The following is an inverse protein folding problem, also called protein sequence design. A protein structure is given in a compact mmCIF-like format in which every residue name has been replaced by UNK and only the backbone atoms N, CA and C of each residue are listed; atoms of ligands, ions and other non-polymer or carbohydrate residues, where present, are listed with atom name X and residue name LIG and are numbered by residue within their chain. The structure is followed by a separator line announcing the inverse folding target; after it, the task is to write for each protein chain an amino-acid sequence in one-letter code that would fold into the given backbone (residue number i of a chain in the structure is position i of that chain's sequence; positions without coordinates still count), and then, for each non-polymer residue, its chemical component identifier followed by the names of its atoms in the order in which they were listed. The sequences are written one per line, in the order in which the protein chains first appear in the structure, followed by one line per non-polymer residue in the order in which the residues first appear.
data_IF_363876759432
#
_entry.id   IF_363876759432
#
_cell.length_a   1.000
_cell.length_b   1.000
_cell.length_c   1.000
_cell.angle_alpha   90.00
_cell.angle_beta   90.00
_cell.angle_gamma   90.00
#
_symmetry.space_group_name_H-M   'P 1'
#
loop_
_entity.id
_entity.type
_entity.pdbx_description
1 polymer ?
#
# COMPACT_ATOMS: atom_id res chain seq x y z
N UNK A 1 -51.33 85.12 -38.55
CA UNK A 1 -51.66 84.96 -39.84
C UNK A 1 -53.30 84.92 -40.15
N UNK A 2 -53.88 84.44 -41.08
CA UNK A 2 -55.21 84.05 -41.12
C UNK A 2 -55.04 81.98 -41.52
N UNK A 3 -55.24 82.03 -39.90
CA UNK A 3 -55.37 80.32 -40.54
C UNK A 3 -56.28 79.61 -41.18
N UNK A 4 -56.92 80.48 -41.76
CA UNK A 4 -57.91 79.80 -42.83
C UNK A 4 -57.16 79.41 -44.40
N UNK A 5 -56.40 80.79 -44.65
CA UNK A 5 -55.99 80.89 -45.91
C UNK A 5 -54.52 80.78 -45.39
N UNK A 6 -53.45 80.05 -44.92
CA UNK A 6 -52.21 79.59 -44.44
C UNK A 6 -51.39 80.55 -45.15
N UNK A 7 -51.63 82.04 -45.03
CA UNK A 7 -50.90 83.22 -45.45
C UNK A 7 -50.33 83.89 -44.53
N UNK A 8 -49.16 84.32 -44.55
CA UNK A 8 -48.36 85.40 -43.47
C UNK A 8 -48.41 86.61 -44.05
N UNK A 9 -48.86 87.99 -43.44
CA UNK A 9 -48.81 89.11 -44.26
C UNK A 9 -46.95 89.66 -44.14
N UNK A 10 -46.36 90.04 -45.26
CA UNK A 10 -45.39 90.57 -45.32
C UNK A 10 -45.26 91.95 -44.88
N UNK A 11 -44.13 92.90 -44.54
CA UNK A 11 -44.32 93.83 -44.40
C UNK A 11 -44.79 94.89 -45.23
N UNK A 12 -44.89 94.78 -46.48
CA UNK A 12 -45.17 95.71 -47.58
C UNK A 12 -46.73 95.25 -47.57
N UNK A 13 -47.48 94.66 -46.72
CA UNK A 13 -48.96 94.33 -46.28
C UNK A 13 -49.61 93.26 -47.64
N UNK A 14 -48.37 92.96 -48.64
CA UNK A 14 -48.86 91.77 -49.38
C UNK A 14 -48.94 90.28 -48.59
N UNK A 15 -50.37 89.61 -48.42
CA UNK A 15 -50.37 88.11 -47.85
C UNK A 15 -49.59 87.24 -48.56
N UNK A 16 -49.00 86.63 -48.64
CA UNK A 16 -48.01 85.21 -49.31
C UNK A 16 -48.06 84.25 -48.48
N UNK A 17 -48.30 83.06 -49.05
CA UNK A 17 -47.93 81.68 -48.63
C UNK A 17 -46.87 81.88 -48.69
N UNK A 18 -45.86 81.10 -47.30
CA UNK A 18 -44.42 81.20 -46.92
C UNK A 18 -43.93 80.38 -48.46
N UNK A 19 -42.65 80.94 -49.31
CA UNK A 19 -41.99 80.53 -50.38
C UNK A 19 -41.16 79.40 -49.42
N UNK A 20 -41.16 77.90 -49.98
CA UNK A 20 -40.76 77.18 -49.19
C UNK A 20 -41.91 76.11 -48.32
N UNK A 21 -41.14 74.64 -48.94
CA UNK A 21 -41.83 73.42 -48.19
C UNK A 21 -40.76 73.39 -46.85
N UNK A 22 -41.32 73.07 -45.90
CA UNK A 22 -40.66 72.57 -44.84
C UNK A 22 -39.11 72.43 -45.36
N UNK A 23 -37.81 72.68 -44.27
CA UNK A 23 -36.73 72.01 -44.83
C UNK A 23 -36.47 70.90 -44.87
N UNK A 24 -37.52 70.24 -44.59
CA UNK A 24 -37.15 68.28 -44.90
C UNK A 24 -38.36 68.21 -45.52
N UNK A 25 -38.37 67.35 -47.06
CA UNK A 25 -39.27 66.60 -47.18
C UNK A 25 -39.17 65.13 -46.98
N UNK A 26 -40.30 64.79 -46.91
CA UNK A 26 -40.40 63.48 -46.13
C UNK A 26 -41.09 62.52 -47.44
N UNK A 27 -40.67 61.08 -47.78
CA UNK A 27 -41.74 60.25 -48.02
C UNK A 27 -43.37 60.16 -47.20
N UNK A 28 -44.23 60.39 -48.85
CA UNK A 28 -45.73 60.01 -48.08
C UNK A 28 -45.62 58.82 -47.69
N UNK A 29 -45.25 57.88 -47.63
CA UNK A 29 -45.02 56.24 -47.08
C UNK A 29 -44.20 56.52 -45.64
N UNK A 30 -44.13 57.40 -45.41
CA UNK A 30 -43.63 56.82 -43.90
C UNK A 30 -44.57 56.41 -42.75
N UNK A 31 -44.20 55.18 -42.12
CA UNK A 31 -44.99 54.37 -41.33
C UNK A 31 -44.36 54.99 -39.78
N UNK A 32 -45.52 54.87 -39.22
CA UNK A 32 -45.01 54.93 -37.61
C UNK A 32 -44.07 54.36 -37.22
N UNK A 33 -43.41 54.99 -36.03
CA UNK A 33 -42.08 54.66 -35.09
C UNK A 33 -40.84 54.19 -35.94
N UNK A 34 -40.85 54.08 -37.36
CA UNK A 34 -40.20 54.18 -38.03
C UNK A 34 -38.85 55.22 -37.77
N UNK A 35 -37.71 54.48 -37.35
CA UNK A 35 -36.67 55.48 -37.77
C UNK A 35 -35.97 56.44 -38.93
N UNK A 36 -36.40 57.86 -38.95
CA UNK A 36 -35.70 58.50 -40.37
C UNK A 36 -34.28 57.86 -41.10
N UNK A 37 -34.55 57.89 -42.42
CA UNK A 37 -33.05 57.94 -42.99
C UNK A 37 -32.97 59.59 -44.02
N UNK A 38 -31.93 59.71 -43.68
CA UNK A 38 -31.56 60.78 -44.98
C UNK A 38 -30.85 60.18 -46.09
N UNK A 39 -31.32 61.09 -47.30
CA UNK A 39 -30.81 60.69 -48.84
C UNK A 39 -30.50 61.88 -48.97
N UNK A 40 -29.11 61.37 -49.62
CA UNK A 40 -28.61 62.13 -50.54
C UNK A 40 -27.26 62.82 -49.61
N UNK A 41 -26.63 63.84 -49.96
CA UNK A 41 -25.89 64.70 -49.17
C UNK A 41 -26.27 65.93 -48.60
N UNK A 42 -27.79 66.50 -48.75
CA UNK A 42 -27.98 67.97 -48.51
C UNK A 42 -28.46 67.76 -47.37
N UNK A 43 -29.30 66.48 -46.94
CA UNK A 43 -29.63 66.52 -45.47
C UNK A 43 -30.95 66.94 -45.75
N UNK A 44 -31.59 67.29 -46.63
CA UNK A 44 -32.69 68.25 -46.85
C UNK A 44 -33.87 66.91 -47.37
N UNK A 45 -33.93 65.51 -48.30
CA UNK A 45 -34.78 64.82 -48.44
C UNK A 45 -34.54 63.60 -47.40
N UNK A 46 -35.71 63.12 -47.10
CA UNK A 46 -35.52 61.78 -45.94
C UNK A 46 -36.52 60.45 -46.84
N UNK A 47 -36.05 59.82 -46.88
CA UNK A 47 -36.23 58.24 -47.17
C UNK A 47 -37.02 57.67 -46.39
N UNK A 48 -37.54 56.33 -46.92
CA UNK A 48 -38.35 55.21 -45.96
C UNK A 48 -37.15 54.21 -46.26
N UNK A 49 -37.30 52.76 -45.76
CA UNK A 49 -36.73 51.96 -46.00
C UNK A 49 -37.59 50.88 -46.92
N UNK A 50 -37.38 50.32 -47.55
CA UNK A 50 -37.68 49.27 -48.96
C UNK A 50 -38.49 48.40 -47.88
N UNK A 51 -37.99 47.43 -46.53
CA UNK A 51 -38.71 46.96 -46.04
C UNK A 51 -37.93 46.68 -44.64
N UNK A 52 -39.09 46.07 -43.55
CA UNK A 52 -38.80 45.76 -42.37
C UNK A 52 -37.60 47.23 -42.05
N UNK A 53 -38.58 48.51 -41.99
CA UNK A 53 -37.72 49.68 -40.81
C UNK A 53 -37.16 48.99 -39.78
N UNK A 54 -36.12 49.92 -38.91
CA UNK A 54 -35.90 49.93 -37.95
C UNK A 54 -36.84 50.46 -36.84
N UNK A 55 -37.53 50.22 -35.98
CA UNK A 55 -38.16 50.52 -35.32
C UNK A 55 -38.11 51.03 -33.68
N UNK A 56 -38.62 52.58 -33.49
CA UNK A 56 -38.33 52.49 -31.84
C UNK A 56 -40.11 52.56 -31.46
N UNK A 57 -41.06 51.28 -30.38
CA UNK A 57 -41.83 51.47 -30.20
C UNK A 57 -42.17 52.72 -29.29
N UNK A 58 -43.86 53.15 -28.58
CA UNK A 58 -44.01 54.03 -28.00
C UNK A 58 -43.48 54.04 -26.68
N UNK A 59 -43.36 52.34 -25.85
CA UNK A 59 -42.28 51.73 -24.77
C UNK A 59 -40.94 52.04 -24.86
N UNK A 60 -40.69 51.99 -26.02
CA UNK A 60 -39.40 52.24 -26.04
C UNK A 60 -38.69 51.02 -26.20
N UNK A 61 -38.99 50.05 -27.36
CA UNK A 61 -38.64 48.86 -27.44
C UNK A 61 -37.95 49.05 -29.10
N UNK A 62 -36.83 49.12 -28.90
CA UNK A 62 -35.84 48.79 -30.34
C UNK A 62 -36.03 47.42 -31.18
N UNK A 63 -36.47 47.65 -32.85
CA UNK A 63 -36.70 46.63 -33.45
C UNK A 63 -35.93 47.02 -34.28
N UNK A 64 -34.81 45.73 -34.42
CA UNK A 64 -34.12 46.14 -35.76
C UNK A 64 -34.45 44.50 -36.54
N UNK A 65 -34.70 44.48 -37.43
CA UNK A 65 -34.83 43.45 -37.98
C UNK A 65 -33.14 42.67 -39.32
N UNK A 66 -32.45 42.08 -38.47
CA UNK A 66 -31.22 42.18 -38.76
C UNK A 66 -30.17 41.88 -37.57
N UNK A 67 -28.98 41.93 -37.99
CA UNK A 67 -27.94 41.75 -37.07
C UNK A 67 -27.30 43.29 -37.10
N UNK A 68 -27.79 43.72 -35.43
CA UNK A 68 -27.46 44.42 -34.35
C UNK A 68 -26.46 44.83 -34.10
N UNK A 69 -25.00 45.59 -34.37
CA UNK A 69 -23.96 45.46 -33.84
C UNK A 69 -23.97 46.85 -33.31
N UNK A 70 -23.55 46.50 -31.76
CA UNK A 70 -23.17 46.82 -30.53
C UNK A 70 -22.39 47.04 -29.65
N UNK A 71 -21.81 47.90 -29.54
CA UNK A 71 -20.44 47.67 -28.81
C UNK A 71 -19.99 47.54 -27.47
N UNK A 72 -21.24 48.14 -26.42
CA UNK A 72 -21.73 47.94 -25.89
C UNK A 72 -23.13 48.24 -25.13
N UNK A 73 -23.73 46.87 -24.30
CA UNK A 73 -25.11 46.93 -24.44
C UNK A 73 -24.98 47.06 -22.77
N UNK A 74 -25.66 48.34 -22.15
CA UNK A 74 -26.09 48.93 -20.55
C UNK A 74 -27.64 48.14 -20.55
N UNK A 75 -28.00 46.89 -20.26
CA UNK A 75 -29.20 46.81 -20.00
C UNK A 75 -29.37 46.96 -18.01
N UNK A 76 -30.24 48.06 -18.31
CA UNK A 76 -30.65 48.08 -16.37
C UNK A 76 -31.89 47.45 -16.26
N UNK A 77 -31.47 46.06 -16.03
CA UNK A 77 -33.08 45.19 -15.28
C UNK A 77 -32.42 43.80 -15.14
N UNK A 78 -33.39 42.45 -14.88
CA UNK A 78 -32.75 41.65 -15.22
C UNK A 78 -32.82 41.22 -16.83
N UNK A 79 -31.77 40.80 -17.01
CA UNK A 79 -31.98 39.85 -18.75
C UNK A 79 -31.94 38.84 -18.40
N UNK A 80 -33.35 38.17 -18.55
CA UNK A 80 -33.44 36.92 -18.44
C UNK A 80 -33.08 36.27 -19.73
N UNK A 81 -32.07 34.67 -20.12
CA UNK A 81 -31.57 34.66 -21.13
C UNK A 81 -32.25 34.20 -22.57
N UNK A 82 -33.49 34.81 -22.69
CA UNK A 82 -34.33 34.83 -23.80
C UNK A 82 -34.23 36.16 -24.64
N UNK A 83 -33.92 37.31 -23.49
CA UNK A 83 -32.81 38.63 -24.40
C UNK A 83 -31.83 38.80 -25.07
N UNK A 84 -31.18 37.95 -24.61
CA UNK A 84 -29.29 37.55 -25.10
C UNK A 84 -29.51 36.25 -26.38
N UNK A 85 -30.72 35.59 -27.10
CA UNK A 85 -30.36 34.65 -27.73
C UNK A 85 -31.84 34.22 -28.39
N UNK A 86 -32.14 34.42 -30.08
CA UNK A 86 -32.79 33.63 -30.65
C UNK A 86 -31.89 32.67 -31.63
N UNK A 87 -30.52 32.55 -31.43
CA UNK A 87 -29.28 31.13 -32.01
C UNK A 87 -28.50 30.66 -31.79
N UNK A 88 -28.45 31.26 -30.25
CA UNK A 88 -27.27 30.32 -29.82
C UNK A 88 -27.51 29.77 -28.44
N UNK A 89 -27.82 28.27 -28.28
CA UNK A 89 -27.94 27.22 -27.48
C UNK A 89 -26.74 27.41 -26.36
N UNK A 90 -26.84 27.75 -25.24
CA UNK A 90 -25.55 27.98 -24.27
C UNK A 90 -24.86 28.99 -24.23
N UNK A 91 -25.27 29.91 -23.00
CA UNK A 91 -24.38 30.77 -22.36
C UNK A 91 -24.45 30.32 -21.64
N UNK A 92 -23.41 29.44 -20.44
CA UNK A 92 -23.18 29.54 -18.85
C UNK A 92 -23.20 30.98 -18.62
N UNK A 93 -23.72 31.36 -17.99
CA UNK A 93 -23.52 32.30 -17.08
C UNK A 93 -23.30 32.24 -15.56
N UNK A 94 -21.73 31.93 -15.46
CA UNK A 94 -20.87 30.98 -14.62
C UNK A 94 -20.48 31.96 -14.11
N UNK A 95 -20.57 32.96 -13.61
CA UNK A 95 -19.47 34.27 -12.91
C UNK A 95 -19.83 33.91 -11.59
N UNK A 96 -20.89 32.64 -10.76
CA UNK A 96 -21.28 32.89 -9.57
C UNK A 96 -21.31 31.67 -9.21
N UNK A 97 -21.06 29.83 -9.98
CA UNK A 97 -21.26 28.92 -9.67
C UNK A 97 -20.20 27.69 -10.20
N UNK A 98 -19.45 28.15 -11.22
CA UNK A 98 -18.13 27.20 -11.24
C UNK A 98 -17.35 27.87 -10.79
N UNK A 99 -16.43 26.83 -9.76
CA UNK A 99 -15.25 26.88 -9.01
C UNK A 99 -14.05 26.79 -10.70
N UNK A 100 -13.56 27.26 -10.69
CA UNK A 100 -12.19 26.71 -11.55
C UNK A 100 -12.21 24.47 -11.50
N UNK A 101 -12.03 23.99 -12.41
CA UNK A 101 -11.67 23.13 -12.34
C UNK A 101 -13.09 21.83 -11.71
N UNK A 102 -14.02 22.58 -12.09
CA UNK A 102 -15.28 21.59 -11.51
C UNK A 102 -15.82 21.41 -12.69
N UNK A 103 -16.40 19.69 -12.46
CA UNK A 103 -17.15 19.28 -14.00
C UNK A 103 -18.17 19.75 -13.36
N UNK A 104 -18.48 20.14 -14.59
CA UNK A 104 -20.47 20.57 -14.81
C UNK A 104 -21.18 20.00 -15.45
N UNK A 105 -22.42 19.77 -14.15
CA UNK A 105 -23.35 18.52 -14.78
C UNK A 105 -24.99 19.44 -15.09
N UNK A 106 -25.68 19.35 -16.10
CA UNK A 106 -26.72 19.34 -16.21
C UNK A 106 -27.60 18.56 -15.04
N UNK A 107 -28.95 19.22 -14.26
CA UNK A 107 -29.53 18.46 -13.46
C UNK A 107 -30.93 18.65 -13.79
N UNK A 108 -31.18 19.71 -14.44
CA UNK A 108 -32.91 19.50 -15.20
C UNK A 108 -33.41 20.60 -14.30
N UNK A 109 -32.56 21.45 -13.60
CA UNK A 109 -33.23 22.36 -12.65
C UNK A 109 -33.60 23.61 -13.34
N UNK A 110 -34.07 24.54 -12.98
CA UNK A 110 -34.45 25.99 -13.54
C UNK A 110 -33.03 26.84 -14.31
N UNK A 111 -32.28 26.75 -13.45
CA UNK A 111 -30.67 27.12 -14.43
C UNK A 111 -30.04 26.19 -15.05
N UNK A 112 -30.17 24.78 -14.76
CA UNK A 112 -29.79 23.52 -15.88
C UNK A 112 -28.09 23.21 -15.66
N UNK A 113 -27.82 23.52 -14.44
CA UNK A 113 -26.17 23.71 -14.09
C UNK A 113 -26.12 23.37 -12.88
N UNK A 114 -25.09 21.94 -12.21
CA UNK A 114 -24.99 22.52 -10.90
C UNK A 114 -23.60 22.15 -10.73
N UNK A 115 -22.32 22.18 -9.63
CA UNK A 115 -21.30 21.92 -9.04
C UNK A 115 -21.52 20.30 -8.98
N UNK A 116 -20.73 19.27 -9.51
CA UNK A 116 -20.67 18.09 -9.31
C UNK A 116 -20.21 17.52 -7.77
N UNK A 117 -19.21 18.74 -7.42
CA UNK A 117 -18.51 18.00 -6.19
C UNK A 117 -16.93 17.93 -6.56
N UNK A 118 -16.84 17.00 -7.74
CA UNK A 118 -15.87 16.98 -8.20
C UNK A 118 -15.31 17.62 -9.02
N UNK A 119 -13.78 17.76 -8.37
CA UNK A 119 -13.07 19.01 -8.60
C UNK A 119 -11.82 18.14 -9.48
N UNK A 120 -11.25 18.84 -11.03
CA UNK A 120 -10.24 18.22 -11.54
C UNK A 120 -8.99 19.25 -11.78
N UNK A 121 -7.60 20.15 -10.65
CA UNK A 121 -6.94 20.98 -10.41
C UNK A 121 -6.29 20.27 -11.73
N UNK A 122 -5.46 22.21 -11.88
CA UNK A 122 -4.36 22.08 -13.27
C UNK A 122 -3.63 21.04 -13.23
N UNK A 123 -3.48 20.26 -11.74
CA UNK A 123 -2.00 19.27 -11.91
C UNK A 123 -3.14 17.87 -12.39
N UNK A 124 -3.90 17.74 -13.07
CA UNK A 124 -4.75 16.28 -13.56
C UNK A 124 -5.69 15.98 -11.58
N UNK A 125 -5.44 16.75 -11.05
CA UNK A 125 -5.56 15.46 -9.05
C UNK A 125 -7.52 15.60 -9.34
N UNK A 126 -8.23 14.44 -9.52
CA UNK A 126 -9.44 14.19 -9.43
C UNK A 126 -9.43 14.17 -7.44
N UNK A 127 -10.50 15.45 -7.31
CA UNK A 127 -10.94 14.97 -5.66
C UNK A 127 -12.32 15.04 -5.52
N UNK A 128 -13.17 14.99 -4.65
CA UNK A 128 -14.73 15.16 -4.04
C UNK A 128 -15.20 13.86 -4.52
N UNK A 129 -14.59 12.66 -4.41
CA UNK A 129 -15.24 11.41 -5.26
C UNK A 129 -15.23 10.88 -4.01
N UNK A 130 -16.68 10.64 -3.40
CA UNK A 130 -16.74 9.73 -2.32
C UNK A 130 -16.40 7.82 -2.34
N UNK A 131 -17.18 7.74 -3.66
CA UNK A 131 -16.86 6.38 -3.77
C UNK A 131 -16.26 5.94 -5.46
N UNK A 132 -15.83 5.39 -6.01
CA UNK A 132 -15.54 5.17 -7.73
C UNK A 132 -16.19 3.60 -8.00
N UNK A 133 -17.01 3.69 -8.61
CA UNK A 133 -17.87 2.61 -8.93
C UNK A 133 -17.05 2.46 -10.35
N UNK A 134 -15.39 1.72 -11.19
CA UNK A 134 -15.35 1.21 -12.46
C UNK A 134 -15.72 -0.14 -12.64
N UNK A 135 -16.83 0.29 -13.55
CA UNK A 135 -17.53 -1.10 -14.77
C UNK A 135 -16.39 -1.25 -15.44
N UNK A 136 -15.47 -2.24 -15.69
CA UNK A 136 -14.86 -2.65 -17.05
C UNK A 136 -15.92 -3.42 -17.96
N UNK A 137 -15.21 -3.25 -19.24
CA UNK A 137 -15.91 -4.36 -19.90
C UNK A 137 -15.05 -5.86 -19.93
N UNK A 138 -15.16 -6.77 -20.85
CA UNK A 138 -14.34 -8.42 -20.53
C UNK A 138 -12.96 -8.29 -21.31
N UNK A 139 -12.74 -7.04 -21.84
CA UNK A 139 -11.34 -7.02 -22.03
C UNK A 139 -10.64 -5.93 -21.29
N UNK A 140 -11.35 -5.14 -20.72
CA UNK A 140 -10.57 -3.87 -19.95
C UNK A 140 -10.08 -3.87 -18.85
N UNK A 141 -8.38 -3.33 -18.14
CA UNK A 141 -8.11 -3.31 -17.08
C UNK A 141 -8.35 -2.03 -16.06
N UNK A 142 -8.51 -2.42 -14.69
CA UNK A 142 -7.98 -1.16 -14.21
C UNK A 142 -6.57 -0.70 -13.83
N UNK A 143 -6.13 -0.38 -14.40
CA UNK A 143 -4.45 -0.20 -14.47
C UNK A 143 -4.72 1.14 -12.59
N UNK A 144 -4.44 0.45 -11.90
CA UNK A 144 -4.03 1.17 -10.52
C UNK A 144 -2.48 1.55 -10.49
N UNK A 145 -1.94 2.38 -11.45
CA UNK A 145 -0.55 2.67 -11.41
C UNK A 145 0.05 4.01 -10.57
N UNK A 146 0.37 3.39 -10.06
CA UNK A 146 1.10 5.20 -9.21
C UNK A 146 2.41 5.94 -9.67
N UNK A 147 2.24 5.42 -11.43
CA UNK A 147 2.78 6.33 -12.23
C UNK A 147 2.69 7.05 -13.21
N UNK A 148 3.01 8.79 -12.75
CA UNK A 148 3.14 9.95 -13.39
C UNK A 148 4.32 10.34 -14.06
N UNK A 149 5.60 10.10 -12.90
CA UNK A 149 7.34 10.08 -13.41
C UNK A 149 7.73 10.21 -11.97
N UNK A 150 9.12 8.84 -12.32
CA UNK A 150 9.73 9.10 -11.15
C UNK A 150 9.86 9.73 -9.74
N UNK A 151 9.50 8.94 -8.07
CA UNK A 151 9.10 9.27 -6.70
C UNK A 151 10.33 8.18 -6.08
N UNK A 152 11.58 8.38 -5.57
CA UNK A 152 12.06 7.70 -4.63
C UNK A 152 10.71 7.24 -3.30
N UNK A 153 10.15 6.66 -3.65
CA UNK A 153 8.63 6.41 -2.31
C UNK A 153 9.01 4.93 -2.14
N UNK A 154 9.87 5.12 -0.05
CA UNK A 154 10.30 4.42 0.21
C UNK A 154 9.48 3.03 0.36
N UNK A 155 8.33 3.30 -0.09
CA UNK A 155 7.10 2.47 0.60
C UNK A 155 5.89 1.78 -0.67
N UNK A 156 6.18 1.48 -1.31
CA UNK A 156 5.05 0.71 -2.46
C UNK A 156 4.51 1.40 -3.46
N UNK A 157 3.73 0.85 -4.49
CA UNK A 157 2.87 1.75 -5.25
C UNK A 157 1.78 1.20 -4.82
N UNK A 158 0.96 0.26 -3.90
CA UNK A 158 -0.31 -0.05 -3.22
C UNK A 158 -0.14 0.16 -2.07
N UNK A 159 -0.60 0.94 -1.26
CA UNK A 159 -0.70 0.76 0.06
C UNK A 159 -2.21 1.33 0.67
N UNK A 160 -2.54 0.05 1.30
CA UNK A 160 -3.69 -0.25 2.27
C UNK A 160 -3.53 -0.07 3.55
N UNK A 161 -4.40 1.08 4.28
CA UNK A 161 -3.95 1.11 5.37
C UNK A 161 -5.76 0.96 6.45
N UNK A 162 -6.14 0.09 7.03
CA UNK A 162 -7.18 -0.41 7.47
C UNK A 162 -7.03 0.16 8.65
N UNK A 163 -7.84 0.42 9.58
CA UNK A 163 -8.54 0.43 11.01
C UNK A 163 -9.60 0.10 11.51
N UNK A 164 -10.52 -0.72 11.94
CA UNK A 164 -12.02 -1.00 11.93
C UNK A 164 -12.23 -0.26 12.92
N UNK A 165 -13.64 0.89 13.41
CA UNK A 165 -14.04 1.09 14.37
C UNK A 165 -14.41 0.28 15.17
N UNK A 166 -14.24 0.74 17.06
CA UNK A 166 -14.96 0.10 18.09
C UNK A 166 -15.84 -0.52 17.70
N UNK A 167 -16.08 -2.00 17.67
CA UNK A 167 -17.76 -3.10 17.29
C UNK A 167 -17.75 -3.12 16.02
N UNK A 168 -17.32 -2.65 14.89
CA UNK A 168 -17.11 -3.44 13.95
C UNK A 168 -16.65 -5.18 13.39
N UNK A 169 -17.23 -5.99 12.97
CA UNK A 169 -17.06 -7.38 12.65
C UNK A 169 -17.01 -7.81 11.53
N UNK A 170 -16.34 -8.76 11.13
CA UNK A 170 -16.13 -9.25 9.51
C UNK A 170 -15.59 -8.22 8.46
N UNK A 171 -15.25 -7.06 9.03
CA UNK A 171 -14.19 -6.26 8.04
C UNK A 171 -13.03 -6.92 7.19
N UNK A 172 -13.35 -6.57 5.95
CA UNK A 172 -11.99 -7.33 5.05
C UNK A 172 -11.13 -5.84 4.43
N UNK A 173 -9.81 -5.42 4.64
CA UNK A 173 -8.94 -4.40 4.29
C UNK A 173 -9.33 -5.03 2.48
N UNK A 174 -8.68 -6.27 2.29
CA UNK A 174 -8.77 -6.08 1.08
C UNK A 174 -9.42 -7.61 0.79
N UNK A 175 -10.44 -7.93 -0.10
CA UNK A 175 -11.41 -9.15 0.05
C UNK A 175 -11.21 -9.09 -1.90
N UNK A 176 -10.49 -10.78 -2.26
CA UNK A 176 -10.54 -10.94 -3.59
C UNK A 176 -11.29 -11.96 -3.65
N UNK A 177 -12.91 -11.51 -4.40
CA UNK A 177 -13.58 -12.76 -5.16
C UNK A 177 -13.46 -13.05 -6.05
N UNK A 178 -13.07 -14.36 -6.43
CA UNK A 178 -12.74 -14.73 -7.83
C UNK A 178 -13.38 -15.98 -8.07
N UNK A 179 -14.02 -15.78 -9.35
CA UNK A 179 -14.60 -16.98 -9.88
C UNK A 179 -14.44 -17.20 -11.09
N UNK A 180 -13.35 -18.62 -11.09
CA UNK A 180 -13.11 -19.30 -12.34
C UNK A 180 -13.81 -19.37 -13.56
N UNK A 181 -15.22 -19.75 -13.39
CA UNK A 181 -16.39 -19.59 -14.60
C UNK A 181 -15.45 -21.05 -14.95
N UNK A 182 -15.59 -21.99 -14.67
CA UNK A 182 -14.94 -23.12 -15.92
C UNK A 182 -13.74 -22.73 -16.59
N UNK A 183 -12.96 -21.64 -16.74
CA UNK A 183 -11.78 -21.30 -17.62
C UNK A 183 -10.38 -21.90 -16.91
N UNK A 184 -9.85 -22.64 -17.36
CA UNK A 184 -8.64 -23.16 -16.83
C UNK A 184 -7.56 -21.59 -16.50
N UNK A 185 -7.07 -22.00 -15.79
CA UNK A 185 -5.59 -21.54 -15.13
C UNK A 185 -5.64 -19.75 -14.75
N UNK A 186 -6.69 -19.48 -14.40
CA UNK A 186 -7.58 -18.36 -13.21
C UNK A 186 -6.38 -18.17 -11.85
N UNK A 187 -5.69 -17.17 -11.68
CA UNK A 187 -4.87 -17.01 -10.92
C UNK A 187 -5.76 -15.33 -9.92
N UNK A 188 -5.78 -15.44 -8.96
CA UNK A 188 -6.36 -14.54 -7.85
C UNK A 188 -5.39 -13.59 -7.97
N UNK A 189 -4.11 -14.01 -7.37
CA UNK A 189 -3.16 -13.19 -6.88
C UNK A 189 -1.45 -13.87 -7.77
N UNK A 190 -1.03 -13.25 -8.20
CA UNK A 190 0.35 -14.12 -9.04
C UNK A 190 1.35 -12.69 -8.41
N UNK A 191 2.58 -13.17 -7.68
CA UNK A 191 3.66 -12.39 -7.69
C UNK A 191 4.71 -12.95 -8.29
N UNK A 192 5.41 -12.09 -9.22
CA UNK A 192 6.12 -12.75 -10.06
C UNK A 192 7.50 -11.82 -9.48
N UNK A 193 8.49 -12.50 -8.47
CA UNK A 193 9.83 -11.80 -8.14
C UNK A 193 10.74 -12.69 -8.89
N UNK A 194 11.46 -11.01 -9.27
CA UNK A 194 12.78 -11.52 -10.10
C UNK A 194 14.29 -10.95 -9.56
N UNK A 195 14.57 -12.08 -8.93
CA UNK A 195 15.81 -11.85 -7.96
C UNK A 195 17.49 -11.84 -8.80
N UNK A 196 17.31 -11.07 -9.87
CA UNK A 196 18.51 -11.19 -10.56
C UNK A 196 19.30 -10.20 -9.27
N UNK A 197 20.82 -11.01 -9.73
CA UNK A 197 21.95 -10.09 -9.10
C UNK A 197 22.57 -9.82 -7.80
N UNK A 198 21.51 -10.94 -7.03
CA UNK A 198 21.77 -11.23 -5.61
C UNK A 198 22.84 -11.58 -5.26
N UNK A 199 23.76 -10.92 -4.25
CA UNK A 199 25.43 -11.12 -3.79
C UNK A 199 25.33 -12.47 -3.05
N UNK A 200 25.95 -12.93 -2.28
CA UNK A 200 26.18 -13.92 -1.46
C UNK A 200 26.05 -12.88 -0.18
N UNK A 201 24.86 -13.88 0.93
CA UNK A 201 24.26 -13.23 2.46
C UNK A 201 23.23 -12.15 1.86
N UNK A 202 22.79 -12.09 0.72
CA UNK A 202 21.58 -11.44 0.67
C UNK A 202 20.53 -11.75 0.56
N UNK A 203 20.19 -11.78 1.79
CA UNK A 203 18.22 -12.27 1.83
C UNK A 203 17.04 -11.31 1.15
N UNK A 204 16.39 -12.37 0.39
CA UNK A 204 15.41 -11.22 -0.06
C UNK A 204 13.55 -12.05 0.26
N UNK A 205 12.85 -11.60 0.12
CA UNK A 205 11.44 -11.65 0.31
C UNK A 205 10.42 -11.07 -0.58
N UNK A 206 9.65 -12.49 -1.22
CA UNK A 206 8.96 -12.14 -2.09
C UNK A 206 7.34 -11.43 -1.48
N UNK A 207 6.99 -12.36 -0.14
CA UNK A 207 6.01 -11.74 0.83
C UNK A 207 6.33 -11.74 2.13
N UNK A 208 6.20 -11.12 2.87
CA UNK A 208 6.27 -10.88 4.54
C UNK A 208 5.04 -10.81 4.92
N UNK A 209 4.72 -11.51 6.29
CA UNK A 209 3.76 -11.92 6.66
C UNK A 209 4.30 -11.49 8.22
N UNK A 210 4.01 -10.06 8.95
CA UNK A 210 4.13 -10.10 9.77
C UNK A 210 3.04 -9.75 10.75
N UNK A 211 2.82 -10.78 11.98
CA UNK A 211 1.52 -10.89 12.95
C UNK A 211 2.41 -10.39 13.98
N UNK A 212 1.66 -9.08 14.70
CA UNK A 212 2.05 -8.43 15.99
C UNK A 212 1.09 -8.61 17.06
N UNK A 213 1.50 -8.96 17.87
CA UNK A 213 0.24 -9.96 19.11
C UNK A 213 0.97 -9.26 20.26
N UNK A 214 1.61 -8.80 20.67
CA UNK A 214 1.77 -7.51 21.77
C UNK A 214 0.82 -7.15 22.75
N UNK A 215 0.19 -6.56 22.35
CA UNK A 215 -0.68 -5.85 22.96
C UNK A 215 -2.57 -6.53 22.81
N UNK A 216 -2.63 -7.90 22.29
CA UNK A 216 -3.85 -8.58 22.33
C UNK A 216 -4.00 -9.70 23.82
N UNK A 217 -5.20 -9.50 24.37
CA UNK A 217 -5.78 -10.28 25.58
C UNK A 217 -5.76 -11.67 25.19
N UNK A 218 -5.96 -12.43 23.79
CA UNK A 218 -6.75 -13.32 23.48
C UNK A 218 -6.86 -13.20 22.15
N UNK A 219 -7.46 -14.55 21.41
CA UNK A 219 -7.93 -14.77 20.17
C UNK A 219 -7.00 -15.48 19.56
N UNK A 220 -7.48 -15.95 18.08
CA UNK A 220 -6.57 -16.71 17.50
C UNK A 220 -6.11 -15.56 15.97
N UNK A 221 -4.82 -16.00 15.67
CA UNK A 221 -4.70 -15.10 14.26
C UNK A 221 -3.64 -15.79 14.07
N UNK A 222 -3.97 -16.26 12.27
CA UNK A 222 -3.62 -16.97 10.93
C UNK A 222 -3.11 -15.77 10.16
N UNK A 223 -2.10 -16.27 9.75
CA UNK A 223 -1.25 -15.44 8.84
C UNK A 223 -2.14 -16.34 7.35
N UNK A 224 -1.39 -17.50 7.20
CA UNK A 224 -2.54 -18.19 5.63
C UNK A 224 -3.46 -18.99 6.47
N UNK A 225 -4.85 -18.95 5.96
CA UNK A 225 -5.53 -19.76 6.23
C UNK A 225 -6.16 -20.61 5.04
N UNK A 226 -6.40 -21.82 5.01
CA UNK A 226 -6.65 -22.62 3.72
C UNK A 226 -7.81 -23.57 3.79
N UNK A 227 -9.61 -23.27 3.77
CA UNK A 227 -10.49 -24.23 3.43
C UNK A 227 -11.04 -24.48 2.02
N UNK A 228 -11.49 -25.70 2.29
CA UNK A 228 -12.16 -26.31 1.44
C UNK A 228 -13.73 -26.63 2.12
N UNK A 229 -14.69 -25.57 1.15
CA UNK A 229 -15.97 -26.04 1.82
C UNK A 229 -17.00 -26.66 0.63
N UNK A 230 -18.21 -27.34 1.17
CA UNK A 230 -18.76 -27.95 0.06
C UNK A 230 -18.63 -29.65 -0.21
N UNK A 231 -19.21 -30.15 -1.16
CA UNK A 231 -19.40 -31.69 -1.58
C UNK A 231 -17.92 -32.32 -2.40
N UNK A 232 -17.59 -30.96 -2.88
CA UNK A 232 -17.14 -31.00 -4.39
C UNK A 232 -15.77 -32.19 -4.36
N UNK A 233 -15.57 -32.76 -5.25
CA UNK A 233 -14.54 -34.11 -5.44
C UNK A 233 -13.24 -33.39 -5.81
N UNK A 234 -13.26 -31.63 -5.95
CA UNK A 234 -11.51 -31.55 -6.22
C UNK A 234 -10.69 -31.43 -5.41
N UNK A 235 -9.41 -31.71 -5.37
CA UNK A 235 -7.88 -31.50 -4.78
C UNK A 235 -7.81 -30.39 -4.69
N UNK A 236 -7.62 -29.97 -3.21
CA UNK A 236 -6.98 -29.00 -2.60
C UNK A 236 -5.55 -28.87 -2.39
N UNK A 237 -4.94 -28.00 -2.74
CA UNK A 237 -3.33 -28.40 -2.34
C UNK A 237 -2.76 -26.88 -1.66
N UNK A 238 -3.06 -27.26 -0.56
CA UNK A 238 -2.84 -25.55 0.46
C UNK A 238 -1.35 -24.92 0.08
N UNK A 239 -0.37 -25.58 -0.25
CA UNK A 239 1.36 -25.34 -0.95
C UNK A 239 1.43 -26.65 -2.03
N UNK A 240 1.95 -25.79 -3.17
CA UNK A 240 2.56 -26.92 -4.00
C UNK A 240 3.61 -26.48 -4.13
N UNK A 241 5.04 -27.26 -4.41
CA UNK A 241 6.35 -26.47 -4.58
C UNK A 241 6.58 -27.53 -5.53
N UNK A 242 7.30 -27.43 -7.31
CA UNK A 242 7.71 -27.71 -7.95
C UNK A 242 9.05 -27.95 -7.46
N UNK A 243 9.40 -28.97 -8.67
CA UNK A 243 11.10 -29.68 -8.80
C UNK A 243 11.99 -28.34 -8.64
N UNK A 244 12.99 -28.60 -7.47
CA UNK A 244 14.04 -27.76 -6.88
C UNK A 244 13.59 -27.30 -6.11
N UNK A 245 12.44 -26.81 -5.43
CA UNK A 245 11.76 -26.07 -4.54
C UNK A 245 12.01 -26.97 -2.99
N UNK A 246 12.38 -26.21 -1.95
CA UNK A 246 12.49 -26.69 -0.66
C UNK A 246 10.79 -26.68 -0.46
N UNK A 247 10.50 -27.40 0.17
CA UNK A 247 8.77 -27.57 0.15
C UNK A 247 8.25 -26.69 1.23
N UNK A 248 8.60 -26.71 2.22
CA UNK A 248 8.77 -26.24 3.55
C UNK A 248 10.46 -25.75 4.36
N UNK A 249 10.55 -24.87 4.80
CA UNK A 249 11.84 -24.52 5.62
C UNK A 249 10.95 -23.99 6.94
N UNK A 250 10.85 -24.71 8.16
CA UNK A 250 10.09 -24.64 9.19
C UNK A 250 11.07 -24.46 10.14
N UNK A 251 11.49 -23.32 10.82
CA UNK A 251 12.21 -23.14 11.89
C UNK A 251 11.20 -23.18 13.30
N UNK A 252 10.79 -24.31 13.26
CA UNK A 252 9.66 -24.21 14.56
C UNK A 252 9.98 -24.64 15.45
N UNK A 253 9.98 -24.31 16.95
CA UNK A 253 10.90 -25.25 18.25
C UNK A 253 9.83 -24.95 19.68
N UNK A 254 10.59 -25.61 20.53
CA UNK A 254 10.22 -25.06 21.64
C UNK A 254 11.90 -25.14 22.04
N UNK A 255 12.30 -24.34 23.06
CA UNK A 255 13.33 -23.89 23.47
C UNK A 255 13.66 -24.40 24.29
N UNK A 256 14.80 -25.80 24.40
CA UNK A 256 15.21 -26.69 25.46
C UNK A 256 16.19 -25.92 26.86
N UNK A 257 15.95 -26.97 27.50
CA UNK A 257 17.17 -26.60 28.49
C UNK A 257 18.58 -27.16 27.92
N UNK A 258 19.74 -26.16 28.01
CA UNK A 258 20.97 -26.40 27.36
C UNK A 258 21.32 -27.75 28.23
N UNK A 259 21.94 -28.67 27.76
CA UNK A 259 22.18 -29.87 28.25
C UNK A 259 24.23 -29.62 29.20
N UNK A 260 24.78 -29.16 28.56
CA UNK A 260 26.48 -28.50 28.50
C UNK A 260 26.54 -27.16 28.77
N UNK A 261 27.38 -26.10 29.36
CA UNK A 261 28.05 -25.65 29.46
C UNK A 261 29.30 -25.47 30.24
N UNK A 262 30.26 -25.31 29.59
CA UNK A 262 31.71 -25.22 30.39
C UNK A 262 32.07 -23.69 30.37
N UNK A 263 32.77 -22.49 30.97
CA UNK A 263 33.37 -21.68 30.96
C UNK A 263 35.23 -22.10 31.12
N UNK A 264 36.00 -21.35 30.26
CA UNK A 264 36.99 -21.75 29.79
C UNK A 264 37.90 -20.70 31.02
N UNK A 265 38.48 -21.14 32.22
CA UNK A 265 39.41 -20.54 33.07
C UNK A 265 40.87 -20.32 32.51
N UNK A 266 41.41 -21.09 32.58
CA UNK A 266 42.66 -21.21 32.48
C UNK A 266 43.30 -22.59 31.78
N UNK A 267 44.18 -22.83 31.15
CA UNK A 267 44.84 -24.23 30.98
C UNK A 267 43.88 -25.34 30.21
N UNK A 268 44.08 -26.29 30.87
CA UNK A 268 43.05 -27.26 30.32
C UNK A 268 41.94 -27.45 30.86
N UNK A 269 41.58 -26.14 32.19
CA UNK A 269 40.51 -26.66 33.26
C UNK A 269 39.53 -25.38 32.58
N UNK A 270 38.29 -26.23 32.63
CA UNK A 270 37.26 -25.87 32.74
C UNK A 270 36.23 -26.08 33.42
N UNK A 271 35.19 -24.93 33.99
CA UNK A 271 34.16 -25.01 34.86
C UNK A 271 32.41 -25.38 34.20
N UNK A 272 32.38 -25.95 35.15
CA UNK A 272 30.28 -26.50 34.80
C UNK A 272 29.48 -25.41 34.91
N UNK A 273 29.45 -24.53 34.27
CA UNK A 273 28.54 -23.44 34.44
C UNK A 273 26.45 -23.80 34.08
N UNK A 274 26.60 -25.30 33.74
CA UNK A 274 25.19 -25.77 33.00
C UNK A 274 23.91 -25.33 33.69
N UNK A 275 24.25 -25.39 35.34
CA UNK A 275 22.72 -25.06 35.81
C UNK A 275 22.61 -23.21 35.95
N UNK A 276 23.81 -22.98 36.02
CA UNK A 276 23.21 -20.94 35.33
C UNK A 276 22.92 -21.21 34.07
N UNK A 277 23.22 -21.30 33.05
CA UNK A 277 23.12 -20.95 32.30
C UNK A 277 21.24 -21.72 31.71
N UNK A 278 20.90 -22.47 32.73
CA UNK A 278 19.39 -22.63 33.27
C UNK A 278 18.91 -22.35 33.76
N UNK A 279 19.54 -20.91 34.54
CA UNK A 279 18.44 -20.47 35.53
C UNK A 279 17.83 -19.03 35.57
N UNK A 280 17.11 -18.75 35.37
CA UNK A 280 16.55 -17.17 35.58
C UNK A 280 17.14 -16.25 36.34
N UNK A 281 17.87 -16.80 37.64
CA UNK A 281 18.06 -16.14 38.51
C UNK A 281 19.73 -16.39 39.23
N UNK A 282 20.30 -16.57 37.99
CA UNK A 282 22.14 -16.77 38.17
C UNK A 282 22.49 -16.57 37.06
N UNK A 283 23.47 -15.70 37.29
CA UNK A 283 24.11 -15.35 36.06
C UNK A 283 25.76 -15.49 36.02
N UNK A 284 26.03 -15.92 35.24
CA UNK A 284 27.23 -16.07 34.80
C UNK A 284 27.78 -15.03 33.54
N UNK A 285 29.31 -14.79 34.09
CA UNK A 285 30.00 -13.91 33.10
C UNK A 285 30.50 -14.06 32.28
N UNK A 286 30.13 -14.73 30.93
CA UNK A 286 31.03 -15.27 30.58
C UNK A 286 32.27 -14.45 29.11
N UNK A 287 32.44 -13.40 29.25
CA UNK A 287 33.51 -12.44 28.80
C UNK A 287 33.77 -11.64 29.55
N UNK A 288 34.45 -11.77 30.30
CA UNK A 288 35.68 -11.00 31.28
C UNK A 288 36.75 -10.38 30.77
N UNK A 289 37.18 -10.55 29.47
CA UNK A 289 38.69 -10.84 28.81
C UNK A 289 38.69 -11.08 27.80
N UNK A 290 39.93 -10.38 27.06
CA UNK A 290 40.12 -11.36 25.18
C UNK A 290 40.23 -13.30 25.70
N UNK A 291 39.70 -13.54 24.57
CA UNK A 291 39.90 -15.23 24.31
C UNK A 291 39.37 -16.06 25.40
N UNK A 292 38.56 -15.82 26.14
CA UNK A 292 37.50 -15.59 27.29
C UNK A 292 36.45 -16.82 25.79
N UNK A 293 36.61 -18.72 26.56
CA UNK A 293 35.46 -19.38 25.91
C UNK A 293 34.85 -20.11 26.84
N UNK A 294 33.43 -19.92 25.93
CA UNK A 294 32.21 -21.04 26.56
C UNK A 294 31.90 -21.73 25.44
N UNK A 295 32.15 -23.28 26.28
CA UNK A 295 31.07 -24.02 25.49
C UNK A 295 29.79 -24.10 25.59
N UNK A 296 29.19 -24.48 24.57
CA UNK A 296 27.90 -24.61 25.02
C UNK A 296 27.60 -26.22 24.02
N UNK A 297 26.82 -27.23 24.31
CA UNK A 297 26.75 -28.38 24.21
C UNK A 297 25.04 -28.92 24.71
N UNK A 298 24.92 -30.25 23.59
CA UNK A 298 23.87 -30.97 23.36
C UNK A 298 23.83 -32.23 23.02
N UNK A 299 23.00 -33.68 23.15
CA UNK A 299 23.30 -34.59 22.96
C UNK A 299 23.09 -34.73 21.40
N UNK A 300 22.36 -33.52 20.92
CA UNK A 300 22.25 -33.38 19.39
C UNK A 300 22.18 -32.04 19.07
N UNK A 301 22.61 -32.06 17.43
CA UNK A 301 22.82 -30.75 16.72
C UNK A 301 21.68 -29.57 17.11
N UNK A 302 21.94 -28.54 17.04
CA UNK A 302 21.14 -27.62 17.30
C UNK A 302 20.80 -26.43 15.97
N UNK A 303 20.21 -25.70 15.98
CA UNK A 303 20.40 -24.67 14.93
C UNK A 303 20.40 -23.30 15.31
N UNK A 304 19.37 -22.87 16.93
CA UNK A 304 19.21 -21.74 17.66
C UNK A 304 19.73 -21.72 18.57
N UNK A 305 20.01 -20.53 19.78
CA UNK A 305 20.31 -20.38 20.78
C UNK A 305 19.34 -19.03 21.21
N UNK A 306 18.65 -19.08 22.42
CA UNK A 306 18.39 -17.82 22.50
C UNK A 306 19.12 -17.23 23.81
N UNK A 307 19.57 -16.07 23.83
CA UNK A 307 20.64 -15.19 24.65
C UNK A 307 20.29 -14.69 25.29
N UNK A 308 20.03 -14.67 26.58
CA UNK A 308 19.22 -13.39 27.67
C UNK A 308 20.53 -12.87 28.02
N UNK A 309 21.02 -11.66 28.20
CA UNK A 309 21.73 -10.92 29.38
C UNK A 309 21.11 -10.08 29.84
N UNK A 310 21.94 -10.36 30.99
CA UNK A 310 21.27 -9.58 32.17
C UNK A 310 22.57 -8.06 32.04
N UNK A 311 23.39 -8.04 31.76
CA UNK A 311 24.74 -7.32 31.33
C UNK A 311 24.75 -7.64 29.96
N UNK A 312 24.63 -6.17 28.82
CA UNK A 312 24.80 -6.17 27.86
C UNK A 312 26.43 -5.70 27.51
N UNK A 313 27.12 -6.67 26.28
CA UNK A 313 28.80 -5.84 25.95
C UNK A 313 28.20 -4.48 25.89
N UNK A 314 29.58 -3.66 26.37
CA UNK A 314 29.55 -1.98 25.78
C UNK A 314 30.64 -1.92 24.62
N UNK A 315 30.35 -0.32 24.11
CA UNK A 315 31.43 0.08 23.37
C UNK A 315 31.19 -1.05 21.76
N UNK A 316 31.80 -1.14 21.09
CA UNK A 316 31.74 -1.92 20.05
C UNK A 316 31.03 -3.32 20.08
N UNK A 317 30.90 -4.60 21.48
CA UNK A 317 30.29 -4.84 21.54
C UNK A 317 31.54 -6.44 21.59
N UNK A 318 31.20 -7.34 21.97
CA UNK A 318 32.02 -8.22 21.87
C UNK A 318 31.20 -9.68 20.40
N UNK A 319 32.65 -9.64 19.83
CA UNK A 319 32.66 -10.01 18.32
C UNK A 319 33.41 -12.00 18.26
N UNK A 320 32.04 -12.91 19.19
CA UNK A 320 32.86 -13.79 19.46
C UNK A 320 32.86 -14.59 18.03
N UNK A 321 34.29 -15.68 17.66
CA UNK A 321 34.39 -16.44 16.56
C UNK A 321 33.24 -17.38 17.01
N UNK A 322 32.80 -18.21 16.33
CA UNK A 322 31.79 -19.11 16.48
C UNK A 322 32.80 -20.61 15.59
N UNK A 323 32.69 -21.70 16.30
CA UNK A 323 33.41 -22.91 16.39
C UNK A 323 32.22 -24.08 16.53
N UNK A 324 31.82 -25.42 15.84
CA UNK A 324 31.50 -26.53 16.40
C UNK A 324 32.46 -27.77 16.42
N UNK A 325 32.42 -28.16 17.34
CA UNK A 325 33.30 -29.41 17.42
C UNK A 325 32.79 -30.58 16.43
N UNK A 326 34.37 -31.00 15.53
CA UNK A 326 33.85 -32.24 15.21
C UNK A 326 34.97 -33.44 15.39
N UNK A 327 34.83 -33.49 16.84
CA UNK A 327 34.92 -34.78 17.84
C UNK A 327 36.50 -34.60 18.38
N UNK A 328 36.83 -34.62 19.45
CA UNK A 328 37.94 -34.71 20.10
C UNK A 328 37.95 -33.44 20.15
N UNK A 329 39.76 -32.80 20.34
CA UNK A 329 40.11 -31.42 20.22
C UNK A 329 40.44 -30.38 19.22
N UNK A 330 39.32 -30.47 18.21
CA UNK A 330 39.43 -31.25 16.89
C UNK A 330 37.66 -29.52 16.63
N UNK A 331 38.25 -28.03 16.10
CA UNK A 331 36.81 -27.25 16.03
C UNK A 331 37.02 -26.37 14.43
N UNK A 332 35.73 -26.46 13.94
CA UNK A 332 35.39 -26.14 12.54
C UNK A 332 35.20 -24.71 13.07
N UNK A 333 35.36 -23.85 12.41
CA UNK A 333 34.52 -22.23 12.06
C UNK A 333 33.30 -22.04 11.71
N UNK A 334 32.52 -21.60 11.89
CA UNK A 334 30.89 -21.05 10.97
C UNK A 334 30.83 -19.95 11.34
N UNK A 335 29.37 -18.81 10.88
CA UNK A 335 29.13 -17.63 11.24
C UNK A 335 27.47 -17.86 11.83
N UNK A 336 26.53 -17.88 12.45
CA UNK A 336 25.71 -17.70 12.88
C UNK A 336 25.25 -15.97 12.27
N UNK A 337 23.88 -16.03 12.33
CA UNK A 337 23.19 -14.63 12.09
C UNK A 337 23.24 -14.81 13.74
N UNK A 338 23.83 -12.99 13.84
CA UNK A 338 23.39 -12.14 15.08
C UNK A 338 22.73 -11.76 15.41
N UNK A 339 21.69 -11.52 16.24
CA UNK A 339 20.27 -10.23 16.56
C UNK A 339 20.93 -10.37 17.77
N UNK A 340 21.96 -10.57 18.44
CA UNK A 340 22.49 -9.78 19.82
C UNK A 340 23.10 -8.37 19.29
N UNK A 341 23.70 -8.71 18.30
CA UNK A 341 24.70 -7.31 17.43
C UNK A 341 25.96 -7.38 18.23
N UNK A 342 26.59 -8.26 18.55
CA UNK A 342 28.09 -8.86 19.14
C UNK A 342 27.75 -8.33 20.10
N UNK A 343 26.40 -8.81 21.32
CA UNK A 343 26.05 -9.27 22.49
C UNK A 343 25.76 -7.67 23.17
N UNK A 344 25.33 -7.01 22.39
CA UNK A 344 24.78 -5.51 22.79
C UNK A 344 23.52 -5.83 23.23
N UNK A 345 22.60 -6.75 23.29
CA UNK A 345 21.41 -6.77 23.49
C UNK A 345 21.22 -8.19 23.40
N UNK A 346 19.97 -9.09 24.27
CA UNK A 346 19.02 -9.85 24.11
C UNK A 346 19.06 -9.98 22.89
N UNK A 347 19.16 -11.71 22.17
CA UNK A 347 18.71 -12.06 20.80
C UNK A 347 19.04 -13.23 20.66
N UNK A 348 18.60 -14.00 19.47
CA UNK A 348 18.65 -14.63 19.33
C UNK A 348 20.20 -15.18 18.34
N UNK A 349 20.59 -16.34 18.55
CA UNK A 349 22.02 -16.35 17.59
C UNK A 349 21.13 -17.87 16.41
N UNK A 350 21.26 -17.94 15.00
CA UNK A 350 20.77 -18.67 14.80
C UNK A 350 21.52 -18.91 13.09
N UNK A 351 21.71 -20.54 12.75
CA UNK A 351 22.24 -20.83 11.84
C UNK A 351 21.61 -22.70 11.61
N UNK A 352 21.92 -22.69 10.02
CA UNK A 352 21.39 -23.57 9.29
C UNK A 352 22.39 -25.04 9.80
N UNK A 353 21.80 -26.29 10.46
CA UNK A 353 22.45 -27.47 10.67
C UNK A 353 22.94 -27.73 9.97
N UNK A 354 22.36 -27.45 8.81
CA UNK A 354 23.06 -27.84 7.11
C UNK A 354 24.87 -27.67 6.91
N UNK A 355 24.85 -26.90 7.96
CA UNK A 355 26.71 -25.91 7.86
C UNK A 355 27.40 -26.52 8.81
N UNK A 356 26.97 -27.25 9.63
CA UNK A 356 27.75 -28.28 10.64
C UNK A 356 27.84 -29.80 10.43
N UNK A 357 28.49 -29.63 8.86
CA UNK A 357 28.99 -30.59 8.24
C UNK A 357 30.57 -31.35 9.36
N UNK A 358 30.17 -32.48 9.42
CA UNK A 358 31.26 -33.13 10.09
C UNK A 358 31.32 -32.78 12.18
N UNK A 359 29.71 -32.18 12.51
CA UNK A 359 30.16 -32.37 13.98
C UNK A 359 30.10 -33.46 14.68
N UNK A 360 30.44 -33.47 15.39
CA UNK A 360 30.07 -34.59 16.53
C UNK A 360 30.67 -34.40 17.89
N UNK A 361 30.23 -35.38 18.89
CA UNK A 361 30.24 -34.82 20.29
C UNK A 361 31.60 -34.68 20.85
N UNK A 362 31.50 -34.04 21.89
CA UNK A 362 33.21 -33.54 22.38
C UNK A 362 33.32 -34.06 23.52
N UNK A 363 34.53 -34.02 24.56
CA UNK A 363 34.74 -34.39 26.00
C UNK A 363 35.34 -33.59 26.30
N UNK A 364 34.71 -32.46 27.47
CA UNK A 364 35.40 -31.35 27.99
C UNK A 364 35.96 -32.13 29.52
N UNK A 365 36.58 -32.15 30.44
CA UNK A 365 36.85 -32.70 31.44
C UNK A 365 37.41 -34.19 31.65
N UNK A 366 37.29 -34.77 30.68
CA UNK A 366 36.72 -35.82 30.49
C UNK A 366 35.72 -36.84 31.21
N UNK A 367 34.79 -35.99 31.14
CA UNK A 367 33.10 -35.74 31.15
C UNK A 367 33.02 -36.37 29.77
N UNK A 368 32.57 -37.80 29.68
CA UNK A 368 32.04 -37.86 28.21
C UNK A 368 30.33 -37.55 28.43
N UNK A 369 29.75 -36.98 27.33
CA UNK A 369 28.10 -37.05 27.51
C UNK A 369 27.77 -38.08 28.01
N UNK A 370 26.67 -38.89 28.84
CA UNK A 370 26.36 -39.41 29.45
C UNK A 370 24.55 -40.01 28.92
N UNK A 371 24.85 -40.23 27.76
CA UNK A 371 24.08 -41.38 27.52
C UNK A 371 24.05 -43.11 26.81
N UNK A 372 25.32 -43.48 27.54
CA UNK A 372 25.45 -44.97 28.38
C UNK A 372 27.05 -45.34 29.01
N UNK A 373 27.05 -45.69 29.92
CA UNK A 373 28.10 -46.54 30.30
C UNK A 373 28.89 -48.05 29.63
N UNK A 374 29.23 -46.91 28.72
CA UNK A 374 30.62 -48.13 27.88
C UNK A 374 31.41 -48.77 28.88
N UNK A 375 31.66 -49.68 29.25
CA UNK A 375 32.44 -50.40 29.49
C UNK A 375 33.10 -50.33 28.19
N UNK A 376 34.31 -49.47 28.14
CA UNK A 376 35.15 -50.06 27.14
C UNK A 376 36.42 -51.36 27.32
N UNK A 377 35.94 -52.34 26.55
CA UNK A 377 36.59 -53.59 26.83
C UNK A 377 37.84 -53.03 26.13
N UNK A 378 39.20 -52.77 26.92
CA UNK A 378 40.54 -52.77 26.14
C UNK A 378 40.93 -54.15 25.94
N UNK A 379 41.59 -54.13 24.70
CA UNK A 379 41.30 -55.24 23.92
C UNK A 379 42.04 -56.78 24.51
N UNK A 380 41.53 -57.27 25.76
CA UNK A 380 41.88 -58.65 26.32
C UNK A 380 40.41 -58.72 26.79
N UNK A 381 39.99 -60.52 26.99
CA UNK A 381 38.80 -61.11 27.80
C UNK A 381 38.88 -60.20 28.84
N UNK A 382 37.75 -59.37 29.30
CA UNK A 382 37.37 -58.97 30.30
C UNK A 382 36.80 -60.00 31.27
N UNK A 383 36.99 -60.85 32.55
CA UNK A 383 36.53 -61.89 32.54
C UNK A 383 35.76 -61.02 33.81
N UNK A 384 34.48 -61.15 33.39
CA UNK A 384 33.38 -60.20 34.15
C UNK A 384 32.69 -60.83 35.14
N UNK A 385 32.84 -62.37 35.37
CA UNK A 385 32.67 -63.19 36.42
C UNK A 385 33.92 -64.22 36.48
N UNK A 386 34.96 -64.07 37.65
CA UNK A 386 35.41 -64.42 38.24
C UNK A 386 35.35 -65.95 39.75
N UNK A 387 34.21 -65.95 40.13
CA UNK A 387 33.39 -66.61 41.04
C UNK A 387 31.84 -66.80 40.67
N UNK A 388 31.22 -68.04 41.20
CA UNK A 388 29.93 -68.47 41.43
C UNK A 388 29.10 -67.11 41.91
N UNK A 389 29.22 -66.63 42.47
CA UNK A 389 28.48 -64.86 43.30
C UNK A 389 28.77 -63.96 42.42
N UNK A 390 28.92 -63.82 41.20
CA UNK A 390 29.44 -62.82 40.52
C UNK A 390 28.03 -62.21 39.85
N UNK A 391 27.27 -61.07 40.31
CA UNK A 391 26.21 -60.57 39.63
C UNK A 391 25.74 -59.41 38.97
N UNK A 392 25.50 -59.19 37.68
CA UNK A 392 25.20 -57.69 36.85
C UNK A 392 24.35 -57.21 37.55
N UNK A 393 24.05 -55.99 38.01
CA UNK A 393 23.10 -54.97 38.39
C UNK A 393 22.64 -54.52 37.20
N UNK A 394 21.84 -54.86 36.59
CA UNK A 394 20.87 -53.79 35.68
C UNK A 394 19.89 -53.00 36.09
N UNK A 395 20.35 -51.91 36.26
CA UNK A 395 19.34 -50.84 36.92
C UNK A 395 18.63 -49.74 35.86
N UNK A 396 17.17 -49.77 35.91
CA UNK A 396 16.70 -48.26 34.72
C UNK A 396 15.86 -47.84 36.09
N UNK A 397 15.48 -46.89 35.45
CA UNK A 397 14.66 -45.92 36.22
C UNK A 397 13.00 -46.02 35.03
N UNK A 398 13.09 -47.07 34.38
CA UNK A 398 11.39 -47.77 34.17
C UNK A 398 11.51 -49.53 34.30
N UNK A 399 10.27 -50.07 33.86
CA UNK A 399 10.49 -51.51 34.09
C UNK A 399 10.18 -52.00 32.44
N UNK A 400 11.39 -52.25 32.76
CA UNK A 400 11.81 -53.14 31.50
C UNK A 400 11.23 -54.77 31.64
N UNK A 401 10.25 -54.89 30.54
CA UNK A 401 9.66 -56.04 29.72
C UNK A 401 10.29 -57.69 28.99
N UNK A 402 11.80 -56.83 28.47
CA UNK A 402 13.01 -57.90 28.49
C UNK A 402 13.61 -57.01 28.14
N UNK A 403 14.88 -58.25 28.65
CA UNK A 403 16.31 -58.04 28.35
C UNK A 403 16.64 -58.90 27.42
N UNK A 404 17.34 -58.96 26.52
CA UNK A 404 18.26 -60.22 25.13
C UNK A 404 19.52 -59.56 25.60
N UNK A 405 20.42 -60.61 26.53
CA UNK A 405 21.94 -61.10 26.82
C UNK A 405 22.60 -62.08 26.01
N UNK A 406 23.34 -61.72 24.68
CA UNK A 406 24.22 -62.74 23.82
C UNK A 406 25.58 -63.15 25.06
N UNK A 407 25.05 -64.16 25.54
CA UNK A 407 26.56 -64.95 26.58
C UNK A 407 27.03 -65.66 25.78
N UNK A 408 28.25 -65.47 24.92
CA UNK A 408 29.31 -65.96 24.99
C UNK A 408 30.11 -66.57 25.31
N UNK A 409 30.57 -68.13 25.26
CA UNK A 409 30.67 -68.72 26.52
C UNK A 409 32.38 -69.63 26.09
#
# INVERSE_FOLDING_TARGET
GDTAAGKFLKADAVWTVPAGGGDVAGPGSSTDNAIVRFHETSGKVIQDYTSNPPTISDTGDVNIDGDLDVENIVVSGNVDGKDVSTLGVGDVTAGAVMIDHAIVRGDGGAKGIQDSGILINDADAVSGITGMDVTLAAADQVLLDGRTNNRTESLGILRVNFTPAAGDVGEDCIHLDIDANSVNDVMAIKVDYLATGLAPGNENMAIELNLETANATGGIVAGIEIDKSGTGTLEVQGLHCNAGVIPIHQESGTFGSIEKAWEFESGPTWTDVTAAFNSDGTNVEIFSAENDIIYIGDAATFSEVNVTLATVASGAGVKPAFAFSVGGSSFTAFTPNDATNGFRGTGLLTWETGNLIGWATDTVNGTTDPTTAFLEASAGDVEIFSSDNDYILIGSDATFEAVDAILVS
#
